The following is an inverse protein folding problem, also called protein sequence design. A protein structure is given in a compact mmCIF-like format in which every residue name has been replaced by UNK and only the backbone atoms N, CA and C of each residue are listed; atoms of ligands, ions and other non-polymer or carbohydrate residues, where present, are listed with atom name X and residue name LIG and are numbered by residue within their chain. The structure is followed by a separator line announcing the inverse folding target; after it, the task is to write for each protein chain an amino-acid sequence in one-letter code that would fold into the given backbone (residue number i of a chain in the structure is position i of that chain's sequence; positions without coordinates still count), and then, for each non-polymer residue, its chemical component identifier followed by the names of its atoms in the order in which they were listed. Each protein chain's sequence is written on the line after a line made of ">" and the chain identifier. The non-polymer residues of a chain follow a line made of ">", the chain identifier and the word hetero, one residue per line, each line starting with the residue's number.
data_IF_865438579328
#
_entry.id   IF_865438579328
#
_cell.length_a   1.000
_cell.length_b   1.000
_cell.length_c   1.000
_cell.angle_alpha   90.00
_cell.angle_beta   90.00
_cell.angle_gamma   90.00
#
_symmetry.space_group_name_H-M   'P 1'
#
loop_
_entity.id
_entity.type
_entity.pdbx_description
1 polymer ?
#
# COMPACT_ATOMS: atom_id res chain seq x y z
N UNK A 1 6.75 -3.43 9.20
CA UNK A 1 6.39 -2.93 7.36
C UNK A 1 7.59 -3.40 6.46
N UNK A 2 7.55 -3.49 5.31
CA UNK A 2 8.39 -4.07 4.29
C UNK A 2 7.99 -3.50 3.26
N UNK A 3 9.28 -2.95 2.60
CA UNK A 3 9.75 -2.21 1.12
C UNK A 3 9.82 -3.54 0.60
N UNK A 4 9.24 -2.96 -0.84
CA UNK A 4 9.56 -3.89 -2.08
C UNK A 4 10.66 -2.92 -3.26
N UNK A 5 11.98 -3.17 -3.24
CA UNK A 5 12.60 -1.66 -4.02
C UNK A 5 13.52 -2.37 -5.44
N UNK A 6 14.32 -1.47 -6.26
CA UNK A 6 14.67 -2.21 -6.94
C UNK A 6 13.79 -1.69 -8.36
N UNK A 7 14.52 -1.35 -9.53
CA UNK A 7 15.02 -0.45 -11.11
C UNK A 7 13.35 -0.73 -11.48
N UNK A 8 12.96 -0.14 -12.44
CA UNK A 8 11.45 -0.40 -13.05
C UNK A 8 11.70 -1.73 -13.68
N UNK A 9 10.46 -2.47 -14.02
CA UNK A 9 10.40 -3.60 -14.55
C UNK A 9 11.06 -5.31 -13.97
N UNK A 10 11.56 -4.22 -12.82
CA UNK A 10 11.89 -5.77 -11.69
C UNK A 10 11.51 -6.52 -11.45
N UNK A 11 9.65 -6.33 -11.33
CA UNK A 11 8.83 -7.77 -10.64
C UNK A 11 8.00 -6.91 -9.68
N UNK A 12 8.50 -5.68 -9.07
CA UNK A 12 7.64 -5.29 -7.68
C UNK A 12 6.02 -5.21 -7.75
N UNK A 13 5.39 -4.70 -8.58
CA UNK A 13 4.30 -4.97 -9.19
C UNK A 13 3.59 -6.17 -9.05
N UNK A 14 4.35 -6.92 -9.91
CA UNK A 14 4.02 -8.52 -10.03
C UNK A 14 4.02 -8.96 -9.00
N UNK A 15 5.02 -9.20 -8.55
CA UNK A 15 4.91 -9.67 -6.89
C UNK A 15 3.59 -9.38 -5.76
N UNK A 16 3.99 -8.10 -5.87
CA UNK A 16 2.46 -7.48 -4.95
C UNK A 16 1.24 -7.97 -5.30
N UNK A 17 0.77 -8.77 -6.51
CA UNK A 17 -0.51 -8.90 -7.47
C UNK A 17 -0.44 -10.44 -7.42
N UNK A 18 0.63 -11.35 -7.09
CA UNK A 18 0.87 -12.56 -6.58
C UNK A 18 0.41 -12.98 -5.35
N UNK A 19 1.48 -11.94 -4.22
CA UNK A 19 0.78 -11.67 -3.05
C UNK A 19 -0.43 -11.66 -2.53
N UNK A 20 -1.42 -10.70 -3.34
CA UNK A 20 -3.32 -10.53 -2.94
C UNK A 20 -3.87 -12.16 -3.64
N UNK A 21 -3.06 -12.41 -4.80
CA UNK A 21 -3.62 -13.36 -5.63
C UNK A 21 -4.64 -12.63 -6.86
N UNK A 22 -4.30 -11.43 -7.36
CA UNK A 22 -4.61 -11.50 -8.46
C UNK A 22 -3.59 -11.47 -10.13
N UNK A 23 -2.59 -12.51 -9.43
CA UNK A 23 -2.10 -13.61 -10.29
C UNK A 23 -1.83 -14.53 -9.93
N UNK A 24 -1.46 -15.83 -10.18
CA UNK A 24 -0.97 -16.90 -10.32
C UNK A 24 0.24 -16.92 -10.05
N UNK A 25 1.00 -17.60 -9.58
CA UNK A 25 2.59 -17.80 -10.07
C UNK A 25 2.65 -18.80 -11.20
N UNK A 26 3.43 -18.76 -11.82
CA UNK A 26 3.76 -20.06 -13.30
C UNK A 26 4.41 -21.26 -12.33
N UNK A 27 5.40 -21.04 -11.06
CA UNK A 27 5.84 -22.51 -9.91
C UNK A 27 5.78 -21.65 -8.94
N UNK A 28 6.04 -22.61 -8.23
CA UNK A 28 5.90 -22.54 -6.64
C UNK A 28 4.53 -22.31 -5.83
N UNK A 29 4.72 -22.60 -4.47
CA UNK A 29 4.17 -22.23 -3.66
C UNK A 29 3.59 -20.67 -2.78
N UNK A 30 2.35 -20.02 -2.89
CA UNK A 30 1.83 -19.40 -2.18
C UNK A 30 1.68 -19.32 -0.79
N UNK A 31 1.65 -19.54 -0.15
CA UNK A 31 1.18 -20.01 1.61
C UNK A 31 0.70 -18.90 2.28
N UNK A 32 -0.48 -18.81 2.63
CA UNK A 32 -1.67 -17.43 3.30
C UNK A 32 -2.20 -18.04 4.43
N UNK A 33 -2.11 -16.85 5.53
CA UNK A 33 -2.57 -17.43 7.07
C UNK A 33 -4.31 -17.69 6.68
N UNK A 34 -4.89 -19.04 7.15
CA UNK A 34 -6.11 -18.78 6.85
C UNK A 34 -7.02 -17.47 7.66
N UNK A 35 -7.90 -17.25 6.55
CA UNK A 35 -8.77 -16.25 7.26
C UNK A 35 -8.41 -14.76 6.45
N UNK A 36 -6.56 -14.60 6.35
CA UNK A 36 -6.22 -13.40 6.47
C UNK A 36 -6.95 -12.99 4.96
N UNK A 37 -7.22 -11.44 6.17
CA UNK A 37 -7.96 -10.25 4.55
C UNK A 37 -6.73 -9.72 4.31
N UNK A 38 -6.81 -9.21 2.77
CA UNK A 38 -5.93 -8.91 2.17
C UNK A 38 -6.34 -7.32 1.36
N UNK A 39 -5.98 -6.04 1.31
CA UNK A 39 -6.33 -5.05 0.79
C UNK A 39 -4.86 -4.92 -0.40
N UNK A 40 -5.30 -4.12 -1.36
CA UNK A 40 -4.05 -4.03 -2.63
C UNK A 40 -5.00 -2.54 -2.68
N UNK A 41 -3.51 -1.07 -2.69
CA UNK A 41 -3.28 -0.19 -3.71
C UNK A 41 -2.22 -0.29 -4.92
N UNK A 42 -3.55 -0.17 -5.52
CA UNK A 42 -2.39 0.54 -6.88
C UNK A 42 -1.76 1.47 -6.87
N UNK A 43 -0.91 1.52 -8.03
CA UNK A 43 0.13 2.76 -8.14
C UNK A 43 -1.08 4.12 -8.76
N UNK A 44 -1.67 3.42 -9.79
CA UNK A 44 -3.12 4.51 -10.11
C UNK A 44 -4.25 3.95 -9.53
N UNK A 45 -5.04 5.16 -8.53
CA UNK A 45 -6.23 4.62 -8.03
C UNK A 45 -7.61 4.70 -8.81
N UNK A 46 -7.96 3.70 -9.34
CA UNK A 46 -9.09 3.40 -10.29
C UNK A 46 -10.57 4.12 -8.91
N UNK A 47 -11.07 5.41 -9.74
CA UNK A 47 -11.85 6.04 -8.94
C UNK A 47 -12.97 5.74 -9.96
N UNK A 48 -14.33 5.20 -9.39
CA UNK A 48 -15.54 4.95 -10.04
C UNK A 48 -16.50 6.58 -10.16
N UNK A 49 -16.93 6.57 -11.35
CA UNK A 49 -18.54 7.73 -11.10
C UNK A 49 -19.55 8.01 -10.21
N UNK A 50 -18.54 7.81 -8.60
CA UNK A 50 -19.93 8.33 -7.82
C UNK A 50 -18.81 9.33 -7.00
N UNK A 51 -19.82 9.54 -5.74
CA UNK A 51 -19.18 10.16 -4.71
C UNK A 51 -17.64 9.68 -3.64
N UNK A 52 -17.00 9.86 -3.03
CA UNK A 52 -16.06 9.61 -2.39
C UNK A 52 -16.49 8.67 -1.39
N UNK A 53 -17.60 8.62 -0.75
CA UNK A 53 -17.80 7.95 -0.01
C UNK A 53 -18.59 6.39 -0.68
N UNK A 54 -19.25 6.73 -1.76
CA UNK A 54 -19.88 5.47 -2.18
C UNK A 54 -18.76 4.58 -2.61
N UNK A 55 -16.87 5.48 -3.35
CA UNK A 55 -16.37 4.35 -3.53
C UNK A 55 -15.42 3.75 -2.44
N UNK A 56 -15.95 4.01 -1.48
CA UNK A 56 -15.56 3.82 -0.15
C UNK A 56 -16.32 2.33 -0.12
N UNK A 57 -17.62 2.81 0.57
CA UNK A 57 -18.79 1.72 0.52
C UNK A 57 -18.88 0.82 -0.32
N UNK A 58 -18.54 1.15 -1.54
CA UNK A 58 -18.67 -0.19 -2.55
C UNK A 58 -18.11 -1.43 -1.96
N UNK A 59 -16.69 -0.96 -1.44
CA UNK A 59 -15.61 -2.32 -1.22
C UNK A 59 -16.56 -3.18 0.14
N UNK A 60 -16.90 -2.33 0.94
CA UNK A 60 -17.65 -2.85 2.10
C UNK A 60 -18.69 -3.51 1.78
N UNK A 61 -19.75 -3.23 0.67
CA UNK A 61 -21.24 -3.54 0.26
C UNK A 61 -20.67 -4.82 -0.22
N UNK A 62 -19.36 -4.82 -1.22
CA UNK A 62 -19.21 -6.29 -2.01
C UNK A 62 -18.51 -7.05 -0.70
N UNK A 63 -18.19 -6.61 0.38
CA UNK A 63 -17.95 -7.80 1.33
C UNK A 63 -18.88 -8.42 2.08
N UNK A 64 -20.23 -8.08 2.12
CA UNK A 64 -21.62 -8.24 2.82
C UNK A 64 -22.08 -7.21 3.88
N UNK A 65 -21.64 -6.61 3.90
CA UNK A 65 -21.71 -5.02 4.69
C UNK A 65 -23.26 -4.54 4.18
N UNK A 66 -24.05 -4.29 5.10
CA UNK A 66 -25.48 -3.61 4.55
C UNK A 66 -25.17 -2.32 4.12
N UNK A 67 -25.72 -2.07 3.19
CA UNK A 67 -25.20 -0.47 2.49
C UNK A 67 -25.32 0.64 3.07
N UNK A 68 -26.85 0.72 3.96
CA UNK A 68 -26.63 2.17 4.97
C UNK A 68 -25.35 1.87 6.20
N UNK A 69 -24.77 0.72 6.75
CA UNK A 69 -23.74 0.39 7.31
C UNK A 69 -22.37 0.46 6.54
N UNK A 70 -22.41 0.33 5.59
CA UNK A 70 -21.12 0.48 4.58
C UNK A 70 -20.61 1.75 4.17
N UNK A 71 -21.80 2.51 4.18
CA UNK A 71 -22.06 3.85 4.03
C UNK A 71 -21.45 4.76 5.06
N UNK A 72 -22.02 4.36 6.15
CA UNK A 72 -21.97 4.88 7.68
C UNK A 72 -19.79 4.67 8.42
N UNK A 73 -19.48 3.41 7.73
CA UNK A 73 -18.47 2.71 7.90
C UNK A 73 -17.48 4.06 6.84
N UNK A 74 -17.86 4.22 5.62
CA UNK A 74 -16.74 4.66 4.61
C UNK A 74 -17.23 6.04 5.13
N UNK A 75 -17.55 6.33 5.82
CA UNK A 75 -17.71 8.10 6.34
C UNK A 75 -16.54 8.16 7.17
N UNK A 76 -16.28 7.29 8.04
CA UNK A 76 -15.63 7.21 9.12
C UNK A 76 -13.83 7.30 8.58
N UNK A 77 -14.27 5.97 7.68
CA UNK A 77 -12.34 5.73 6.81
C UNK A 77 -11.97 7.23 6.06
N UNK A 78 -13.23 8.16 5.44
CA UNK A 78 -12.50 9.28 4.81
C UNK A 78 -12.06 10.20 6.15
N UNK A 79 -13.14 9.89 7.04
CA UNK A 79 -12.92 11.49 8.22
C UNK A 79 -11.56 11.02 8.91
N UNK A 80 -10.82 9.71 8.88
CA UNK A 80 -9.49 9.40 9.41
C UNK A 80 -8.38 9.85 8.27
N UNK A 81 -8.67 9.42 7.27
CA UNK A 81 -7.74 10.60 5.83
C UNK A 81 -7.85 11.95 5.91
N UNK A 82 -8.67 12.79 6.40
CA UNK A 82 -9.10 14.06 6.40
C UNK A 82 -10.02 14.31 5.06
N UNK A 83 -10.72 13.34 4.63
CA UNK A 83 -12.07 13.73 3.37
C UNK A 83 -13.26 13.91 3.96
N UNK A 84 -13.65 13.97 4.99
CA UNK A 84 -14.95 13.78 5.32
C UNK A 84 -15.77 14.84 4.56
N UNK A 85 -15.22 16.65 4.72
CA UNK A 85 -15.91 17.52 4.40
C UNK A 85 -15.99 17.81 2.74
N UNK A 86 -15.50 16.23 2.16
CA UNK A 86 -15.62 16.04 0.22
C UNK A 86 -15.84 14.68 0.35
N UNK A 87 -17.00 14.07 1.09
CA UNK A 87 -16.89 12.64 1.26
C UNK A 87 -18.07 12.90 0.14
N UNK A 88 -19.46 13.98 -0.49
CA UNK A 88 -20.01 14.30 -1.42
C UNK A 88 -19.99 14.18 -3.12
N UNK A 89 -18.67 14.72 -3.21
CA UNK A 89 -17.65 14.92 -4.35
C UNK A 89 -17.73 13.63 -5.15
N UNK A 90 -17.79 13.79 -6.34
CA UNK A 90 -17.76 12.91 -7.36
C UNK A 90 -15.63 12.61 -7.08
N UNK A 91 -15.11 11.54 -7.12
CA UNK A 91 -13.83 10.81 -6.68
C UNK A 91 -12.84 10.94 -8.09
N UNK A 92 -13.72 11.23 -9.15
CA UNK A 92 -12.80 11.12 -10.07
C UNK A 92 -12.69 12.95 -10.61
N UNK A 93 -12.82 13.65 -9.68
CA UNK A 93 -12.71 15.53 -9.99
C UNK A 93 -11.92 15.64 -8.71
N UNK A 94 -11.44 14.73 -8.57
CA UNK A 94 -10.71 14.99 -6.49
C UNK A 94 -8.99 15.33 -7.06
N UNK A 95 -8.61 16.10 -6.81
CA UNK A 95 -6.86 16.07 -6.73
C UNK A 95 -6.40 14.23 -6.82
N UNK A 96 -5.27 13.91 -7.18
CA UNK A 96 -4.81 13.03 -7.31
C UNK A 96 -4.14 12.68 -5.25
N UNK A 97 -3.80 13.46 -4.83
CA UNK A 97 -3.26 13.05 -3.73
C UNK A 97 -4.50 12.66 -2.64
N UNK A 98 -6.16 13.66 -3.23
CA UNK A 98 -6.90 13.38 -2.77
C UNK A 98 -7.78 11.72 -3.28
N UNK A 99 -7.66 11.82 -4.37
CA UNK A 99 -7.63 10.16 -4.95
C UNK A 99 -6.82 9.00 -3.92
N UNK A 100 -5.75 9.09 -3.91
CA UNK A 100 -5.16 8.60 -3.02
C UNK A 100 -5.32 8.16 -1.64
N UNK A 101 -5.66 9.12 -1.08
CA UNK A 101 -5.89 9.17 0.02
C UNK A 101 -7.56 8.47 -0.07
N UNK A 102 -8.53 8.73 -0.68
CA UNK A 102 -9.82 7.85 -1.12
C UNK A 102 -9.61 6.56 -1.17
N UNK A 103 -8.58 6.11 -2.21
CA UNK A 103 -8.01 4.53 -2.13
C UNK A 103 -7.12 4.25 -0.79
N UNK A 104 -6.50 4.45 -0.25
CA UNK A 104 -6.61 4.56 1.02
C UNK A 104 -7.45 3.97 1.96
N UNK A 105 -8.50 5.01 2.21
CA UNK A 105 -9.25 4.81 2.78
C UNK A 105 -10.17 3.17 2.72
N UNK A 106 -10.58 3.24 1.23
CA UNK A 106 -11.26 2.52 0.64
C UNK A 106 -10.38 1.10 0.96
N UNK A 107 -8.86 0.66 1.06
CA UNK A 107 -8.51 -0.32 1.69
C UNK A 107 -7.93 -0.69 2.74
N UNK A 108 -8.24 0.37 3.68
CA UNK A 108 -8.38 0.23 5.01
C UNK A 108 -9.45 0.16 5.86
N UNK A 109 -10.45 0.73 5.27
CA UNK A 109 -12.50 0.01 5.85
C UNK A 109 -12.85 -1.66 5.59
N UNK A 110 -11.60 -2.11 4.89
CA UNK A 110 -11.77 -3.51 5.07
C UNK A 110 -11.30 -4.26 6.26
N UNK A 111 -10.49 -3.66 7.03
CA UNK A 111 -9.92 -3.92 8.34
C UNK A 111 -9.03 -5.19 8.06
N UNK A 112 -8.01 -4.80 6.81
CA UNK A 112 -7.13 -5.68 6.53
C UNK A 112 -6.13 -6.10 7.43
N UNK A 113 -5.49 -7.46 7.63
CA UNK A 113 -4.23 -8.23 8.37
C UNK A 113 -2.97 -7.49 7.29
N UNK A 114 -3.21 -7.78 6.00
CA UNK A 114 -2.58 -7.42 4.70
C UNK A 114 -2.64 -6.41 4.32
N UNK A 115 -1.80 -5.00 3.85
CA UNK A 115 -2.23 -4.02 3.31
C UNK A 115 -0.95 -3.71 2.09
N UNK A 116 -1.48 -3.86 0.77
CA UNK A 116 -0.25 -4.32 -0.40
C UNK A 116 -0.18 -3.07 -0.76
N UNK A 117 0.95 -1.88 -0.90
CA UNK A 117 0.71 -0.68 -1.83
C UNK A 117 1.59 -0.73 -2.96
N UNK A 118 0.98 -0.65 -4.22
CA UNK A 118 2.17 -0.41 -5.13
C UNK A 118 2.59 0.69 -5.74
N UNK A 119 3.34 1.61 -5.04
CA UNK A 119 4.62 2.80 -5.22
C UNK A 119 3.23 3.90 -4.92
N UNK A 120 2.69 4.15 -3.49
CA UNK A 120 1.88 4.44 -3.17
C UNK A 120 1.61 6.27 -3.49
N UNK A 121 2.60 6.87 -3.48
CA UNK A 121 3.25 8.17 -3.81
C UNK A 121 3.86 8.89 -4.69
N UNK A 122 4.09 7.93 -6.32
CA UNK A 122 5.06 8.10 -6.98
C UNK A 122 4.71 9.52 -7.52
N UNK A 123 3.17 9.63 -7.90
CA UNK A 123 2.70 10.45 -8.56
C UNK A 123 1.59 11.42 -7.89
N UNK A 124 2.84 11.83 -6.80
CA UNK A 124 2.05 12.98 -5.54
C UNK A 124 3.46 14.10 -6.04
N UNK A 125 2.93 14.91 -5.89
CA UNK A 125 3.45 16.93 -5.22
C UNK A 125 3.77 16.23 -3.89
N UNK A 126 5.13 16.48 -3.23
CA UNK A 126 6.26 16.79 -2.09
C UNK A 126 4.86 16.54 -0.61
N UNK A 127 3.79 17.94 -0.99
CA UNK A 127 2.94 17.83 0.37
C UNK A 127 2.16 17.01 0.75
N UNK A 128 1.41 16.23 -0.87
CA UNK A 128 0.56 15.00 -0.57
C UNK A 128 1.53 13.76 -0.52
N UNK A 129 2.56 13.66 -0.55
CA UNK A 129 3.16 12.58 -0.66
C UNK A 129 3.48 12.15 1.16
N UNK A 130 3.89 13.68 1.54
CA UNK A 130 4.08 13.48 3.10
C UNK A 130 2.77 13.21 3.89
N UNK A 131 1.42 13.84 3.23
CA UNK A 131 0.30 13.73 3.84
C UNK A 131 -0.14 11.75 3.99
N UNK A 132 0.33 11.11 2.56
CA UNK A 132 0.14 9.98 2.76
C UNK A 132 1.09 8.85 2.78
N UNK A 133 2.65 9.48 3.33
CA UNK A 133 3.31 8.66 4.19
C UNK A 133 2.90 8.56 5.88
N UNK A 134 2.33 9.84 6.14
CA UNK A 134 1.86 9.94 7.86
C UNK A 134 0.91 8.93 7.91
N UNK A 135 -0.39 9.05 6.64
CA UNK A 135 -1.30 8.02 6.53
C UNK A 135 -0.86 6.50 6.79
N UNK A 136 0.60 6.29 5.84
CA UNK A 136 0.87 4.83 6.05
C UNK A 136 1.15 4.09 7.01
N UNK A 137 1.90 5.62 8.02
CA UNK A 137 2.46 4.97 8.88
C UNK A 137 1.11 4.87 10.30
N UNK A 138 0.33 5.45 10.26
CA UNK A 138 -0.87 5.74 11.57
C UNK A 138 -1.74 3.93 10.84
N UNK A 139 -1.52 3.84 9.31
CA UNK A 139 -2.25 2.79 9.10
C UNK A 139 -1.81 1.56 9.64
N UNK A 140 -0.15 1.48 9.27
CA UNK A 140 0.68 -0.05 9.96
C UNK A 140 0.54 0.44 11.30
N UNK A 141 0.34 1.08 11.61
CA UNK A 141 -0.20 0.79 13.58
C UNK A 141 -1.21 0.27 14.04
N UNK A 142 -2.10 0.44 13.22
CA UNK A 142 -3.73 0.16 13.37
C UNK A 142 -3.68 -1.29 13.63
N UNK A 143 -4.60 -1.77 13.77
CA UNK A 143 -4.84 -3.05 14.25
C UNK A 143 -5.72 -3.67 13.38
N UNK A 144 -5.65 -4.65 12.35
CA UNK A 144 -6.32 -5.30 11.57
C UNK A 144 -7.15 -6.38 11.81
N UNK A 145 -8.10 -7.30 11.46
CA UNK A 145 -9.12 -7.62 11.76
C UNK A 145 -8.59 -9.01 12.98
N UNK A 146 -7.63 -9.63 13.07
CA UNK A 146 -6.72 -9.92 14.38
C UNK A 146 -7.25 -9.44 15.58
N UNK A 147 -7.65 -8.63 15.91
CA UNK A 147 -7.72 -7.84 17.00
C UNK A 147 -6.48 -7.05 17.86
N UNK A 148 -6.40 -6.48 19.28
CA UNK A 148 -5.56 -5.75 19.48
C UNK A 148 -4.53 -6.87 20.19
N UNK A 149 -2.80 -6.32 19.88
CA UNK A 149 -1.73 -6.81 19.43
C UNK A 149 -1.49 -7.19 18.18
N UNK A 150 -2.50 -7.47 16.90
CA UNK A 150 -2.03 -7.76 15.93
C UNK A 150 -1.95 -6.63 14.67
N UNK A 151 -0.93 -5.45 14.92
CA UNK A 151 -0.72 -4.53 13.99
C UNK A 151 -0.30 -5.17 12.18
N UNK A 152 -1.57 -4.15 11.64
CA UNK A 152 -1.67 -4.75 10.13
C UNK A 152 -0.08 -4.73 9.07
N UNK A 153 0.38 -6.04 8.93
CA UNK A 153 0.99 -6.08 8.06
C UNK A 153 0.91 -5.18 6.91
N UNK A 154 1.99 -4.13 6.36
CA UNK A 154 2.31 -3.71 5.58
C UNK A 154 3.18 -3.74 4.59
N UNK A 155 3.46 -4.13 2.81
CA UNK A 155 3.90 -4.03 2.19
C UNK A 155 4.36 -3.47 0.98
N UNK A 156 5.12 -2.14 0.74
CA UNK A 156 4.78 -1.04 -0.23
C UNK A 156 6.06 -1.31 -1.21
N UNK A 157 5.43 -0.95 -2.37
CA UNK A 157 6.64 -0.87 -3.51
C UNK A 157 7.02 0.85 -3.42
N UNK A 158 8.54 0.89 -3.52
CA UNK A 158 9.02 2.33 -3.99
C UNK A 158 10.39 2.15 -4.24
N UNK A 159 10.67 3.79 -5.62
CA UNK A 159 11.84 4.38 -5.48
C UNK A 159 12.44 5.07 -4.96
N UNK A 160 11.99 5.74 -3.82
CA UNK A 160 12.06 6.77 -3.12
C UNK A 160 12.71 6.04 -1.60
N UNK A 161 14.09 6.02 -1.67
CA UNK A 161 15.09 5.71 -0.77
C UNK A 161 14.98 6.09 0.40
N UNK A 162 14.16 7.59 0.63
CA UNK A 162 13.86 8.23 1.84
C UNK A 162 12.87 7.67 2.27
N UNK A 163 12.12 7.32 1.75
CA UNK A 163 10.52 6.77 1.97
C UNK A 163 11.00 5.92 2.89
N UNK A 164 11.86 4.76 2.02
CA UNK A 164 11.83 3.15 2.55
C UNK A 164 12.35 3.31 3.98
N UNK A 165 13.51 4.58 4.30
CA UNK A 165 14.34 4.72 4.99
C UNK A 165 13.54 4.89 6.59
N UNK A 166 12.17 5.85 5.85
CA UNK A 166 11.51 6.73 7.35
C UNK A 166 10.25 5.18 7.35
N UNK A 167 9.71 4.88 6.56
CA UNK A 167 8.44 4.18 6.68
C UNK A 167 8.85 2.24 7.00
N UNK A 168 9.81 1.69 6.69
CA UNK A 168 9.92 0.30 6.52
C UNK A 168 10.64 -0.07 8.01
N UNK A 169 10.77 -1.02 8.12
CA UNK A 169 11.55 -2.14 9.25
C UNK A 169 12.11 -2.94 8.45
N UNK A 170 11.85 -3.90 6.97
CA UNK A 170 12.24 -4.84 6.23
C UNK A 170 12.64 -4.23 4.68
N UNK A 171 13.80 -4.42 4.23
CA UNK A 171 13.76 -3.74 3.01
C UNK A 171 13.93 -5.27 2.38
N UNK A 172 12.95 -5.70 1.10
CA UNK A 172 13.49 -6.52 0.25
C UNK A 172 13.97 -5.79 -1.27
N UNK A 173 14.98 -6.58 -1.88
CA UNK A 173 15.64 -5.43 -2.83
C UNK A 173 15.51 -6.85 -4.28
N UNK A 174 14.75 -6.16 -5.17
CA UNK A 174 14.33 -7.30 -6.19
C UNK A 174 15.24 -6.64 -7.67
N UNK A 175 15.86 -7.24 -8.27
CA UNK A 175 16.39 -7.33 -9.59
C UNK A 175 16.25 -8.53 -10.33
N UNK A 176 15.60 -7.93 -11.79
CA UNK A 176 15.48 -8.77 -12.82
C UNK A 176 14.87 -9.90 -12.40
N UNK A 177 13.81 -9.64 -11.49
CA UNK A 177 13.01 -10.98 -11.21
C UNK A 177 13.09 -11.40 -10.16
N UNK A 178 14.71 -11.42 -9.21
CA UNK A 178 15.09 -12.30 -8.31
C UNK A 178 15.19 -11.37 -7.23
N UNK A 179 15.17 -11.64 -5.88
CA UNK A 179 14.83 -11.39 -4.56
C UNK A 179 16.70 -11.84 -4.21
N UNK A 180 17.40 -10.46 -4.15
CA UNK A 180 19.22 -10.18 -4.16
C UNK A 180 19.66 -9.88 -3.06
N UNK A 181 18.23 -9.13 -2.20
CA UNK A 181 18.97 -8.68 -0.44
C UNK A 181 17.44 -8.99 0.18
N UNK A 182 17.15 -8.90 1.70
CA UNK A 182 16.39 -9.63 2.77
C UNK A 182 17.09 -8.76 3.58
N UNK A 183 16.65 -7.77 3.91
CA UNK A 183 17.20 -6.98 4.88
C UNK A 183 16.49 -6.28 6.39
N UNK A 184 16.84 -6.21 7.40
CA UNK A 184 16.89 -5.04 8.28
C UNK A 184 16.95 -3.42 7.43
N UNK A 185 16.11 -3.15 8.22
CA UNK A 185 16.33 -0.73 7.19
C UNK A 185 17.52 -0.85 7.48
N UNK A 186 18.03 -1.04 8.29
CA UNK A 186 19.27 -0.70 9.22
C UNK A 186 20.35 -1.42 8.31
N UNK A 187 20.33 -2.68 8.30
CA UNK A 187 21.73 -3.31 7.82
C UNK A 187 21.84 -2.83 6.02
N UNK A 188 20.49 -2.80 5.43
CA UNK A 188 20.32 -2.59 4.15
C UNK A 188 21.22 -1.37 3.96
N UNK A 189 21.25 -0.13 4.35
CA UNK A 189 21.60 1.29 4.49
C UNK A 189 23.09 1.41 5.23
N UNK A 190 23.07 0.23 5.79
CA UNK A 190 24.62 0.53 6.64
C UNK A 190 25.50 -0.62 6.64
N UNK A 191 25.07 -1.97 5.74
CA UNK A 191 26.14 -3.07 5.97
C UNK A 191 26.46 -3.07 4.25
N UNK A 192 27.24 -4.34 4.67
CA UNK A 192 27.33 -4.93 3.52
C UNK A 192 26.08 -5.53 1.82
N UNK A 193 25.95 -4.56 0.98
CA UNK A 193 25.24 -5.06 0.35
C UNK A 193 25.70 -5.58 -0.93
N UNK A 194 24.87 -6.61 -1.68
CA UNK A 194 25.11 -7.04 -3.20
C UNK A 194 25.68 -5.93 -4.25
N UNK A 195 26.52 -5.92 -5.20
CA UNK A 195 27.35 -5.08 -5.97
C UNK A 195 25.63 -4.50 -6.85
N UNK A 196 24.68 -4.81 -6.89
CA UNK A 196 23.43 -4.06 -7.85
C UNK A 196 23.08 -4.10 -6.81
N UNK A 197 22.68 -3.87 -5.61
CA UNK A 197 22.03 -3.33 -4.54
C UNK A 197 22.75 -2.33 -3.90
N UNK A 198 24.06 -2.12 -4.01
CA UNK A 198 24.88 -1.14 -3.31
C UNK A 198 24.64 0.20 -4.42
N UNK A 199 24.51 -0.19 -6.22
CA UNK A 199 24.60 0.80 -7.08
C UNK A 199 23.44 1.61 -7.25
N UNK A 200 22.18 0.55 -6.85
CA UNK A 200 21.14 1.05 -6.51
C UNK A 200 20.39 1.92 -5.68
N UNK A 201 21.48 2.11 -4.46
CA UNK A 201 21.47 3.06 -3.20
C UNK A 201 21.92 4.01 -3.98
N UNK A 202 23.09 3.84 -4.30
CA UNK A 202 23.75 5.20 -4.83
C UNK A 202 23.45 6.31 -6.04
N UNK A 203 22.28 5.33 -6.84
CA UNK A 203 21.57 6.07 -8.12
C UNK A 203 22.48 6.33 -9.02
N UNK A 204 23.84 5.00 -8.68
CA UNK A 204 24.73 4.68 -9.94
C UNK A 204 23.60 4.04 -11.32
N UNK A 205 22.34 3.27 -11.09
CA UNK A 205 21.95 2.28 -11.89
C UNK A 205 20.72 3.16 -13.21
N UNK A 206 21.74 3.06 -14.23
CA UNK A 206 21.21 3.81 -15.48
C UNK A 206 20.11 2.48 -16.47
#
# INVERSE_FOLDING_TARGET
>A
RVALIGANGCGKSTLLRVLHGLAKPSSGQLLRGDGSRQAMLFQRPHMLRMSAQHNVALGLWLHGVRWREARAQALLALQRVGLDGIAAQNARTLSGGQQQRVALARAWALRPDVLLLDEPTSSLDPHAKREVELLMADLAASHGQAGPGHPVTMVFSSHNLGQVKRLASRVIYLEHGCVLADLPVHDFFNGPLPDAARLFVKGEMV
#
